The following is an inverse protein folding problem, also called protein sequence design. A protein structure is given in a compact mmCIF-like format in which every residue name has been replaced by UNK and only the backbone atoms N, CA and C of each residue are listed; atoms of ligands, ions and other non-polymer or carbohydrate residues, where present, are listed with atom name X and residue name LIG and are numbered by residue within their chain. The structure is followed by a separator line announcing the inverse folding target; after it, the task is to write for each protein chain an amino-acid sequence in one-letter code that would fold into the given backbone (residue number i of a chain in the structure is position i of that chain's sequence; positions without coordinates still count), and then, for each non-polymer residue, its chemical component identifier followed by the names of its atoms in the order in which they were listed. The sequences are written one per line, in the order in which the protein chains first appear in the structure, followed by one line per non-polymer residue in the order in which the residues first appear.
data_IF_983848127974
#
_entry.id   IF_983848127974
#
_cell.length_a   1.000
_cell.length_b   1.000
_cell.length_c   1.000
_cell.angle_alpha   90.00
_cell.angle_beta   90.00
_cell.angle_gamma   90.00
#
_symmetry.space_group_name_H-M   'P 1'
#
loop_
_entity.id
_entity.type
_entity.pdbx_description
1 polymer ?
#
# COMPACT_ATOMS: atom_id res chain seq x y z
N UNK A 1 -1.90 14.89 -8.63
CA UNK A 1 -1.38 13.59 -8.67
C UNK A 1 -1.00 12.46 -7.59
N UNK A 2 -0.19 12.92 -6.42
CA UNK A 2 -0.10 12.11 -5.37
C UNK A 2 -1.17 12.07 -4.68
N UNK A 3 -1.81 13.18 -4.27
CA UNK A 3 -2.90 12.94 -2.83
C UNK A 3 -4.17 11.69 -3.64
N UNK A 4 -4.71 11.58 -5.30
CA UNK A 4 -5.82 11.17 -5.93
C UNK A 4 -5.18 9.60 -5.62
N UNK A 5 -3.56 9.49 -5.88
CA UNK A 5 -2.94 7.98 -5.94
C UNK A 5 -2.77 7.43 -4.85
N UNK A 6 -2.56 8.39 -3.73
CA UNK A 6 -2.15 8.03 -2.23
C UNK A 6 -3.85 7.58 -2.22
N UNK A 7 -5.23 8.12 -1.83
CA UNK A 7 -6.51 7.64 -1.53
C UNK A 7 -6.56 6.49 -2.17
N UNK A 8 -6.29 6.14 -3.68
CA UNK A 8 -6.56 4.63 -4.02
C UNK A 8 -5.64 3.92 -3.21
N UNK A 9 -4.22 4.31 -2.76
CA UNK A 9 -3.80 3.13 -2.56
C UNK A 9 -3.92 2.98 -1.33
N UNK A 10 -4.46 3.86 -0.14
CA UNK A 10 -4.98 3.84 0.95
C UNK A 10 -6.28 2.66 0.72
N UNK A 11 -7.07 2.98 -0.16
CA UNK A 11 -8.40 1.93 -0.64
C UNK A 11 -8.37 1.33 -0.47
N UNK A 12 -7.09 0.73 -1.09
CA UNK A 12 -6.61 -0.61 -1.81
C UNK A 12 -6.49 -1.32 -0.75
N UNK A 13 -5.54 -0.89 0.20
CA UNK A 13 -4.84 -1.26 1.39
C UNK A 13 -6.00 -1.63 2.64
N UNK A 14 -7.02 -0.75 2.53
CA UNK A 14 -8.43 -1.04 3.64
C UNK A 14 -9.31 -2.44 2.57
N UNK A 15 -9.03 -2.52 1.30
CA UNK A 15 -9.91 -3.77 1.13
C UNK A 15 -9.32 -4.86 1.37
N UNK A 16 -8.01 -4.85 0.94
CA UNK A 16 -6.80 -6.35 1.57
C UNK A 16 -7.02 -6.42 3.29
N UNK A 17 -6.87 -5.20 4.15
CA UNK A 17 -6.78 -5.52 5.42
C UNK A 17 -8.53 -6.13 5.92
N UNK A 18 -9.39 -6.06 5.34
CA UNK A 18 -10.44 -6.79 5.52
C UNK A 18 -10.45 -8.08 4.74
N UNK A 19 -10.04 -8.52 4.24
CA UNK A 19 -9.41 -9.74 3.63
C UNK A 19 -8.11 -10.79 4.20
N UNK A 20 -7.89 -10.09 5.53
CA UNK A 20 -6.73 -10.43 6.50
C UNK A 20 -5.30 -10.41 6.23
N UNK A 21 -5.29 -8.96 5.05
CA UNK A 21 -4.13 -8.83 4.99
C UNK A 21 -3.66 -7.80 5.91
N UNK A 22 -2.32 -7.44 6.33
CA UNK A 22 -1.30 -6.25 7.03
C UNK A 22 -0.74 -5.00 6.58
N UNK A 23 -1.33 -4.20 6.87
CA UNK A 23 -0.11 -3.06 6.14
C UNK A 23 1.12 -3.06 6.93
N UNK A 24 2.38 -3.04 6.67
CA UNK A 24 3.84 -2.73 7.13
C UNK A 24 4.11 -1.64 7.03
N UNK A 25 4.31 -1.11 5.97
CA UNK A 25 5.05 0.31 5.85
C UNK A 25 4.06 1.24 4.49
N UNK A 26 4.33 2.65 4.26
CA UNK A 26 4.44 3.31 3.73
C UNK A 26 5.63 4.12 3.20
N UNK A 27 6.10 3.94 1.68
CA UNK A 27 6.83 4.70 1.01
C UNK A 27 6.43 5.63 0.24
N UNK A 28 6.73 6.94 1.40
CA UNK A 28 5.75 8.54 0.45
C UNK A 28 6.44 8.75 -0.58
N UNK A 29 6.01 9.04 -1.71
CA UNK A 29 7.00 9.75 -3.03
C UNK A 29 8.29 10.84 -2.77
N UNK A 30 9.45 10.61 -2.85
CA UNK A 30 10.66 11.44 -2.46
C UNK A 30 11.24 12.25 -3.70
N UNK A 31 10.40 12.43 -4.78
CA UNK A 31 10.34 13.19 -5.88
C UNK A 31 11.36 12.13 -6.95
N UNK A 32 11.66 11.01 -6.85
CA UNK A 32 12.28 10.39 -8.38
C UNK A 32 11.17 9.20 -7.88
N UNK A 33 10.93 8.45 -7.00
CA UNK A 33 9.79 7.25 -6.52
C UNK A 33 8.48 7.84 -6.60
N UNK A 34 7.28 6.80 -6.76
CA UNK A 34 5.98 6.87 -6.89
C UNK A 34 5.64 6.44 -5.30
N UNK A 35 4.39 6.96 -4.78
CA UNK A 35 4.45 6.43 -3.08
C UNK A 35 3.88 4.98 -3.69
N UNK A 36 4.35 3.94 -2.54
CA UNK A 36 3.78 2.52 -2.63
C UNK A 36 3.75 2.20 -0.75
N UNK A 37 2.78 0.76 -1.20
CA UNK A 37 2.85 0.60 0.24
C UNK A 37 3.11 -1.21 0.46
N UNK A 38 3.84 -1.38 1.32
CA UNK A 38 4.86 -2.66 1.66
C UNK A 38 3.47 -3.20 2.36
N UNK A 39 2.98 -4.70 1.83
CA UNK A 39 1.89 -5.65 2.70
C UNK A 39 2.19 -6.47 2.74
N UNK A 40 1.74 -7.38 3.72
CA UNK A 40 1.40 -8.79 4.25
C UNK A 40 0.54 -9.29 3.64
N UNK A 41 0.01 -10.73 2.88
CA UNK A 41 -1.09 -11.32 2.78
C UNK A 41 -1.43 -12.25 4.48
N UNK A 42 -2.32 -13.14 4.07
CA UNK A 42 -2.32 -13.64 5.66
C UNK A 42 -1.49 -15.03 5.29
N UNK A 43 -0.77 -15.49 4.45
CA UNK A 43 0.50 -16.29 4.51
C UNK A 43 1.72 -15.70 4.85
N UNK A 44 1.53 -14.44 5.07
CA UNK A 44 2.87 -13.50 5.54
C UNK A 44 3.48 -13.41 4.15
N UNK A 45 3.34 -13.11 3.38
CA UNK A 45 4.34 -13.01 1.90
C UNK A 45 3.91 -11.39 1.87
N UNK A 46 5.48 -10.39 1.90
CA UNK A 46 5.21 -9.73 1.93
C UNK A 46 5.31 -9.13 -0.06
N UNK A 47 4.53 -8.16 -0.27
CA UNK A 47 4.12 -7.68 -1.09
C UNK A 47 3.99 -6.31 -1.60
N UNK A 48 4.21 -5.35 -2.63
CA UNK A 48 4.43 -4.02 -2.33
C UNK A 48 2.93 -3.46 -3.44
N UNK A 49 2.45 -2.31 -3.25
CA UNK A 49 1.27 -2.10 -3.78
C UNK A 49 1.33 -0.54 -4.37
N UNK A 50 1.21 -0.56 -5.37
CA UNK A 50 1.87 0.85 -5.87
C UNK A 50 0.47 1.32 -6.74
#
# INVERSE_FOLDING_TARGET
VGEERLAALEAECARLVALGAVRVRLLPADGDDESCLVMQDIEGNEFDLD
#
